data_IF_994753757887
#
_entry.id   IF_994753757887
#
_cell.length_a   1.000
_cell.length_b   1.000
_cell.length_c   1.000
_cell.angle_alpha   90.00
_cell.angle_beta   90.00
_cell.angle_gamma   90.00
#
_symmetry.space_group_name_H-M   'P 1'
#
loop_
_entity.id
_entity.type
_entity.pdbx_description
1 polymer ?
#
# COMPACT_ATOMS: atom_id res chain seq x y z
N UNK A 1 8.62 -2.57 17.30
CA UNK A 1 9.96 -2.17 17.91
C UNK A 1 10.18 -0.92 18.62
N UNK A 2 9.41 -0.41 18.50
CA UNK A 2 8.70 0.96 19.47
C UNK A 2 8.51 1.21 20.65
N UNK A 3 7.50 0.87 20.59
CA UNK A 3 6.27 0.29 21.57
C UNK A 3 7.18 0.49 23.04
N UNK A 4 7.89 -0.06 22.97
CA UNK A 4 8.55 -0.08 24.47
C UNK A 4 9.67 0.78 24.99
N UNK A 5 9.95 1.74 24.46
CA UNK A 5 11.32 1.97 23.85
C UNK A 5 10.51 3.90 25.19
N UNK A 6 11.19 4.57 25.59
CA UNK A 6 10.52 5.79 26.46
C UNK A 6 11.21 6.84 25.81
N UNK A 7 9.96 7.62 25.82
CA UNK A 7 9.91 9.05 24.70
C UNK A 7 11.42 9.63 24.59
N UNK A 8 11.79 9.70 25.60
CA UNK A 8 13.56 10.30 25.37
C UNK A 8 14.51 9.96 24.31
N UNK A 9 14.05 8.25 24.78
CA UNK A 9 15.12 7.62 23.75
C UNK A 9 14.83 7.29 22.09
N UNK A 10 13.23 7.56 21.88
CA UNK A 10 12.96 7.77 20.67
C UNK A 10 13.30 8.88 20.36
N UNK A 11 13.07 10.19 21.42
CA UNK A 11 13.71 11.15 20.45
C UNK A 11 14.65 11.44 20.30
N UNK A 12 15.77 11.09 21.00
CA UNK A 12 17.63 10.72 20.32
C UNK A 12 17.39 10.65 19.80
N UNK A 13 16.89 9.43 19.48
CA UNK A 13 17.45 8.53 17.55
C UNK A 13 16.48 9.47 16.54
N UNK A 14 15.17 9.84 16.57
CA UNK A 14 14.58 10.72 15.56
C UNK A 14 15.55 12.02 15.36
N UNK A 15 16.49 12.44 16.47
CA UNK A 15 16.58 13.16 16.08
C UNK A 15 18.07 13.58 15.18
N UNK A 16 18.57 12.29 14.94
CA UNK A 16 19.60 12.12 14.40
C UNK A 16 19.05 11.86 12.69
N UNK A 17 18.25 12.14 12.39
CA UNK A 17 17.44 12.19 11.32
C UNK A 17 17.38 14.03 10.53
N UNK A 18 17.75 14.38 9.28
CA UNK A 18 17.33 15.44 8.94
C UNK A 18 15.77 15.88 8.45
N UNK A 19 15.39 14.44 7.78
CA UNK A 19 13.94 14.17 7.32
C UNK A 19 12.92 13.07 8.11
N UNK A 20 12.27 12.46 8.34
CA UNK A 20 11.57 11.43 8.20
C UNK A 20 10.47 11.29 7.79
N UNK A 21 10.24 10.11 6.57
CA UNK A 21 8.95 9.98 6.64
C UNK A 21 8.12 9.08 6.93
N UNK A 22 7.12 9.32 7.51
CA UNK A 22 5.68 8.13 7.97
C UNK A 22 5.74 7.66 6.95
N UNK A 23 5.02 6.49 6.41
CA UNK A 23 3.98 5.86 5.40
C UNK A 23 2.46 6.22 5.97
N UNK A 24 2.33 6.54 7.22
CA UNK A 24 0.59 6.47 7.47
C UNK A 24 0.39 7.88 7.50
N UNK A 25 -0.44 8.67 6.83
CA UNK A 25 -1.51 10.03 7.02
C UNK A 25 -1.84 9.87 8.41
N UNK A 26 -2.03 8.73 9.18
CA UNK A 26 -2.68 8.94 10.79
C UNK A 26 -1.73 9.43 11.52
N UNK A 27 -0.65 9.03 11.61
CA UNK A 27 0.59 8.95 12.45
C UNK A 27 1.19 10.55 12.71
N UNK A 28 0.59 11.21 12.72
CA UNK A 28 1.06 12.48 13.55
C UNK A 28 1.01 12.19 15.10
N UNK A 29 -0.10 11.76 15.06
CA UNK A 29 -0.08 11.36 17.27
C UNK A 29 1.01 10.39 17.36
N UNK A 30 1.64 9.88 16.93
CA UNK A 30 2.23 8.81 17.59
C UNK A 30 4.02 9.79 17.73
N UNK A 31 4.01 11.04 17.00
CA UNK A 31 5.38 11.93 16.97
C UNK A 31 4.74 13.12 18.10
N UNK A 32 3.74 13.19 18.62
CA UNK A 32 3.68 14.22 19.53
C UNK A 32 4.83 14.64 20.51
N UNK A 33 5.39 13.35 20.87
CA UNK A 33 6.45 14.03 21.80
C UNK A 33 8.13 15.06 21.23
N UNK A 34 7.32 15.44 20.18
CA UNK A 34 8.68 16.05 18.74
C UNK A 34 7.95 17.19 19.03
N UNK A 35 7.18 17.88 19.69
CA UNK A 35 6.27 19.26 19.80
C UNK A 35 7.19 20.34 20.19
N UNK A 36 7.48 21.66 20.04
CA UNK A 36 6.77 22.64 18.53
C UNK A 36 8.10 22.73 17.66
N UNK A 37 9.30 22.64 17.22
CA UNK A 37 9.69 23.77 16.70
C UNK A 37 10.40 22.66 15.33
N UNK A 38 10.00 21.24 15.03
CA UNK A 38 10.28 20.36 13.88
C UNK A 38 9.28 19.47 13.42
N UNK A 39 8.00 19.91 13.29
CA UNK A 39 6.94 19.75 12.01
C UNK A 39 7.83 19.86 10.38
N UNK A 40 8.79 20.72 10.28
CA UNK A 40 9.22 21.05 9.53
C UNK A 40 10.42 19.73 8.95
N UNK A 41 10.51 18.76 9.82
CA UNK A 41 11.40 17.59 9.80
C UNK A 41 10.50 16.13 9.97
N UNK A 42 8.83 16.12 9.75
CA UNK A 42 8.22 14.92 9.70
C UNK A 42 7.32 14.93 8.45
N UNK A 43 7.50 14.03 7.20
CA UNK A 43 6.44 14.11 6.39
C UNK A 43 5.65 12.77 6.39
N UNK A 44 4.51 12.88 5.89
CA UNK A 44 2.98 11.89 6.66
C UNK A 44 2.33 11.63 5.40
N UNK A 45 2.46 9.91 4.85
CA UNK A 45 1.78 10.04 3.88
C UNK A 45 2.63 8.61 2.86
N UNK A 46 1.75 7.68 2.36
CA UNK A 46 2.51 6.55 1.37
C UNK A 46 3.22 7.26 -0.01
N UNK A 47 3.89 8.22 0.43
CA UNK A 47 5.30 9.19 -0.64
C UNK A 47 6.15 7.60 -1.55
N UNK A 48 5.91 6.54 -2.24
CA UNK A 48 6.12 5.74 -2.58
C UNK A 48 5.69 5.17 -3.72
N UNK A 49 5.39 6.12 -4.34
CA UNK A 49 5.22 5.70 -5.96
C UNK A 49 5.94 5.92 -7.05
N UNK A 50 6.14 6.16 -8.00
CA UNK A 50 7.27 6.38 -8.88
C UNK A 50 6.63 7.51 -9.31
N UNK A 51 7.91 8.37 -9.92
CA UNK A 51 8.03 9.90 -10.71
C UNK A 51 7.04 9.73 -12.21
N UNK A 52 6.83 8.63 -12.57
CA UNK A 52 5.98 8.84 -14.29
C UNK A 52 4.48 7.94 -13.53
N UNK A 53 3.80 7.58 -13.99
CA UNK A 53 2.42 6.99 -13.91
C UNK A 53 2.78 5.51 -14.54
N UNK A 54 2.24 4.56 -14.29
CA UNK A 54 2.65 2.95 -14.74
C UNK A 54 0.93 2.83 -15.55
N UNK A 55 1.01 2.41 -16.63
CA UNK A 55 -0.30 1.91 -17.18
C UNK A 55 -1.21 0.63 -16.45
N UNK A 56 -1.82 0.51 -16.93
CA UNK A 56 -2.97 -0.48 -16.61
C UNK A 56 -2.79 -1.32 -17.58
N UNK A 57 -2.32 -2.70 -16.92
CA UNK A 57 -1.91 -3.98 -18.33
C UNK A 57 -3.74 -4.84 -18.17
N UNK A 58 -3.86 -4.95 -18.82
CA UNK A 58 -5.14 -5.83 -18.73
C UNK A 58 -5.20 -7.36 -19.26
N UNK A 59 -3.64 -7.83 -19.28
CA UNK A 59 -3.68 -9.32 -19.86
C UNK A 59 -3.79 -10.06 -18.28
N UNK A 60 -3.64 -11.05 -18.55
CA UNK A 60 -3.53 -11.99 -16.89
C UNK A 60 -5.09 -12.64 -16.84
N UNK A 61 -4.92 -13.60 -15.78
CA UNK A 61 -6.08 -14.13 -15.37
C UNK A 61 -6.29 -14.70 -13.68
N UNK A 62 -7.30 -14.25 -13.47
CA UNK A 62 -7.35 -14.21 -11.86
C UNK A 62 -7.00 -13.72 -11.02
N UNK A 63 -7.49 -13.47 -9.96
CA UNK A 63 -6.78 -12.91 -8.64
C UNK A 63 -5.37 -13.14 -7.99
N UNK A 64 -4.08 -12.87 -7.62
CA UNK A 64 -2.86 -12.75 -7.37
C UNK A 64 -3.16 -12.53 -5.67
N UNK A 65 -2.84 -13.98 -4.73
CA UNK A 65 -2.71 -13.42 -2.82
C UNK A 65 -0.95 -13.24 -2.91
N UNK A 66 -0.26 -12.29 -2.49
CA UNK A 66 0.71 -12.56 -2.25
C UNK A 66 1.45 -11.73 -0.21
N UNK A 67 1.95 -12.56 0.48
CA UNK A 67 1.87 -12.72 1.82
C UNK A 67 2.04 -14.02 2.27
N UNK A 68 2.59 -14.00 3.73
CA UNK A 68 3.01 -14.85 4.26
C UNK A 68 1.04 -15.68 4.99
N UNK A 69 1.11 -16.79 4.98
CA UNK A 69 0.29 -17.28 5.15
C UNK A 69 -0.14 -17.41 6.74
N UNK A 70 -1.06 -17.11 7.18
CA UNK A 70 -1.63 -17.63 8.69
C UNK A 70 -2.86 -18.05 8.73
N UNK A 71 -4.04 -18.08 9.79
CA UNK A 71 -4.88 -19.28 10.18
C UNK A 71 -6.16 -18.02 9.72
N UNK A 72 -6.29 -16.64 9.89
CA UNK A 72 -6.73 -15.82 9.41
C UNK A 72 -7.35 -15.79 7.99
N UNK A 73 -6.03 -15.66 7.73
CA UNK A 73 -5.92 -15.83 5.44
C UNK A 73 -5.91 -16.81 4.78
N UNK A 74 -6.00 -18.31 5.83
CA UNK A 74 -6.26 -19.08 5.24
C UNK A 74 -7.88 -19.54 5.14
N UNK A 75 -8.66 -18.88 6.05
CA UNK A 75 -9.84 -18.89 6.28
C UNK A 75 -10.80 -17.58 5.47
N UNK A 76 -9.93 -17.06 5.09
CA UNK A 76 -10.78 -16.07 4.01
C UNK A 76 -10.06 -16.66 2.44
N UNK A 77 -9.10 -16.99 2.39
CA UNK A 77 -8.80 -16.93 1.05
C UNK A 77 -9.57 -18.55 0.49
N UNK A 78 -10.14 -19.43 1.19
CA UNK A 78 -10.80 -20.97 1.36
C UNK A 78 -12.37 -20.70 1.21
N UNK A 79 -12.61 -19.19 1.17
CA UNK A 79 -13.79 -18.61 1.31
C UNK A 79 -14.48 -17.51 -0.31
N UNK A 80 -13.00 -17.64 -0.92
CA UNK A 80 -13.00 -16.81 -1.99
C UNK A 80 -12.96 -18.07 -3.34
N UNK A 81 -13.60 -17.64 -4.55
CA UNK A 81 -13.71 -18.42 -5.68
C UNK A 81 -12.51 -18.52 -6.52
N UNK A 82 -12.59 -17.29 -6.71
CA UNK A 82 -11.57 -17.11 -7.98
C UNK A 82 -9.82 -16.47 -7.14
N UNK A 83 -9.21 -17.09 -6.47
CA UNK A 83 -7.92 -16.68 -6.16
C UNK A 83 -7.34 -18.14 -6.91
N UNK A 84 -6.86 -17.66 -7.90
CA UNK A 84 -6.11 -18.30 -8.85
C UNK A 84 -4.82 -18.41 -8.78
N UNK A 85 -4.09 -17.49 -8.40
CA UNK A 85 -2.84 -17.32 -7.69
C UNK A 85 -2.07 -17.30 -6.48
N UNK A 86 -1.47 -17.78 -5.47
CA UNK A 86 -0.83 -18.08 -4.17
C UNK A 86 0.94 -18.27 -4.40
N UNK A 87 1.62 -16.79 -4.33
CA UNK A 87 2.35 -16.80 -4.25
C UNK A 87 3.56 -16.39 -3.06
N UNK A 88 3.68 -17.58 -2.08
CA UNK A 88 4.15 -17.53 -0.82
C UNK A 88 5.59 -17.63 -1.12
N UNK A 89 6.32 -16.56 -0.49
CA UNK A 89 7.96 -16.69 -0.55
C UNK A 89 8.32 -16.18 -1.75
N UNK A 90 8.15 -15.18 -2.86
CA UNK A 90 8.17 -15.14 -4.05
C UNK A 90 8.36 -13.69 -3.72
N UNK A 91 9.71 -13.19 -4.28
CA UNK A 91 10.39 -11.75 -4.17
C UNK A 91 10.63 -11.16 -5.91
N UNK A 92 10.89 -10.13 -5.65
CA UNK A 92 11.85 -9.24 -7.11
C UNK A 92 11.14 -9.50 -8.41
N UNK A 93 11.77 -10.01 -9.35
CA UNK A 93 11.19 -9.98 -10.47
C UNK A 93 10.34 -11.31 -11.03
N UNK A 94 10.65 -12.21 -10.50
CA UNK A 94 9.44 -13.37 -10.19
C UNK A 94 8.30 -13.23 -10.00
N UNK A 95 8.09 -12.60 -8.36
CA UNK A 95 6.25 -11.51 -7.80
C UNK A 95 6.08 -10.84 -8.91
N UNK A 96 7.00 -10.07 -9.48
CA UNK A 96 6.64 -8.79 -10.74
C UNK A 96 5.68 -9.35 -11.91
N UNK A 97 6.33 -10.54 -11.92
CA UNK A 97 5.93 -11.59 -13.21
C UNK A 97 4.38 -11.97 -12.90
N UNK A 98 4.60 -12.90 -12.02
CA UNK A 98 2.98 -13.29 -10.97
C UNK A 98 2.23 -12.53 -10.93
N UNK A 99 2.66 -11.00 -10.90
CA UNK A 99 1.63 -10.22 -10.70
C UNK A 99 1.23 -9.69 -12.00
N UNK A 100 2.28 -9.39 -12.94
CA UNK A 100 1.62 -9.21 -14.68
C UNK A 100 1.08 -9.92 -15.23
N UNK A 101 0.96 -11.38 -14.94
CA UNK A 101 0.40 -12.48 -15.35
C UNK A 101 -1.39 -12.61 -14.30
N UNK A 102 -1.48 -11.72 -13.48
CA UNK A 102 -2.83 -11.86 -12.73
C UNK A 102 -3.96 -10.68 -13.09
N UNK A 103 -5.00 -10.92 -12.97
CA UNK A 103 -6.10 -9.75 -13.65
C UNK A 103 -6.06 -9.00 -12.51
N UNK A 104 -6.15 -9.21 -11.33
CA UNK A 104 -6.11 -8.23 -10.39
C UNK A 104 -5.33 -8.60 -9.07
N UNK A 105 -5.00 -7.65 -7.78
CA UNK A 105 -3.85 -8.10 -6.61
C UNK A 105 -4.96 -8.05 -5.58
N UNK A 106 -5.52 -9.32 -4.70
CA UNK A 106 -5.53 -9.65 -3.77
C UNK A 106 -4.78 -9.22 -2.19
N UNK A 107 -5.82 -8.20 -1.65
CA UNK A 107 -4.77 -7.68 -0.52
C UNK A 107 -5.77 -7.90 0.76
N UNK A 108 -5.09 -9.54 1.54
CA UNK A 108 -5.64 -9.52 2.82
C UNK A 108 -4.64 -9.16 3.75
N UNK A 109 -5.20 -8.71 5.05
CA UNK A 109 -4.44 -7.99 6.20
C UNK A 109 -3.77 -9.33 6.81
N UNK A 110 -2.76 -8.87 7.70
CA UNK A 110 -2.51 -10.07 8.63
C UNK A 110 -3.06 -10.38 9.72
N UNK A 111 -3.25 -9.10 10.20
CA UNK A 111 -4.25 -9.15 11.34
C UNK A 111 -5.50 -8.41 10.75
N UNK A 112 -6.63 -8.38 11.68
CA UNK A 112 -7.66 -7.35 11.36
C UNK A 112 -7.67 -6.39 12.29
N UNK A 113 -7.43 -5.24 11.27
CA UNK A 113 -7.09 -4.08 11.40
C UNK A 113 -7.54 -3.33 10.20
N UNK A 114 -7.15 -1.65 9.97
CA UNK A 114 -7.74 -1.30 8.82
C UNK A 114 -6.06 -0.39 8.81
N UNK A 115 -5.29 -1.13 8.19
CA UNK A 115 -4.28 0.02 7.77
C UNK A 115 -3.64 -0.70 6.68
N UNK A 116 -2.92 0.34 5.25
CA UNK A 116 -2.96 0.54 4.25
C UNK A 116 -1.19 -0.10 4.41
N UNK A 117 -1.59 -1.48 3.82
CA UNK A 117 -0.59 -2.02 3.21
C UNK A 117 0.47 -1.50 2.14
N UNK A 118 0.92 -0.41 2.17
CA UNK A 118 1.23 0.20 1.04
C UNK A 118 2.40 -0.24 0.05
N UNK A 119 3.29 -1.13 0.63
CA UNK A 119 3.88 -1.95 -0.38
C UNK A 119 3.18 -2.48 -1.11
N UNK A 120 2.46 -3.98 -0.61
CA UNK A 120 1.30 -4.10 -1.50
C UNK A 120 0.80 -3.14 -2.54
N UNK A 121 -0.06 -2.20 -2.07
CA UNK A 121 -0.37 -1.17 -3.15
C UNK A 121 0.66 -1.03 -4.22
N UNK A 122 2.08 -0.24 -3.68
CA UNK A 122 2.99 -0.19 -4.62
C UNK A 122 3.53 -1.53 -5.92
N UNK A 123 2.98 -2.55 -5.04
CA UNK A 123 3.60 -3.98 -5.71
C UNK A 123 2.45 -3.96 -7.22
N UNK A 124 1.31 -3.75 -6.35
CA UNK A 124 0.05 -3.93 -7.83
C UNK A 124 -0.10 -2.63 -8.65
N UNK A 125 0.57 -1.34 -8.22
CA UNK A 125 0.68 -0.48 -9.29
C UNK A 125 1.94 -0.49 -10.14
N UNK A 126 2.55 -0.76 -9.90
CA UNK A 126 3.78 -1.08 -10.47
C UNK A 126 3.51 -2.17 -11.67
N UNK A 127 2.64 -3.52 -11.13
CA UNK A 127 2.79 -4.01 -12.05
C UNK A 127 1.23 -3.76 -13.53
N UNK A 128 1.01 -2.89 -12.96
CA UNK A 128 -0.38 -2.25 -13.77
C UNK A 128 -1.51 -2.81 -13.51
N UNK A 129 -1.60 -3.50 -11.78
CA UNK A 129 -3.17 -4.22 -11.56
C UNK A 129 -3.74 -3.56 -10.86
N UNK A 130 -5.06 -3.24 -10.48
CA UNK A 130 -6.20 -3.00 -9.88
C UNK A 130 -5.91 -4.01 -8.26
N UNK A 131 -6.52 -3.37 -7.26
CA UNK A 131 -6.03 -4.23 -6.08
C UNK A 131 -7.80 -4.72 -5.68
N UNK A 132 -8.42 -5.89 -5.23
CA UNK A 132 -9.12 -6.35 -4.42
C UNK A 132 -8.81 -6.25 -2.94
N UNK A 133 -9.07 -5.83 -2.29
CA UNK A 133 -8.98 -5.49 -0.47
C UNK A 133 -10.18 -5.66 0.32
N UNK A 134 -9.70 -5.98 1.51
CA UNK A 134 -10.41 -6.15 2.72
C UNK A 134 -9.94 -4.26 3.08
N UNK A 135 -11.22 -3.17 3.79
CA UNK A 135 -10.75 -1.73 4.18
C UNK A 135 -9.74 -1.82 4.17
N UNK A 136 -9.38 -0.49 3.48
CA UNK A 136 -7.97 0.03 3.68
C UNK A 136 -8.01 1.98 4.57
N UNK A 137 -7.36 2.19 4.70
CA UNK A 137 -7.08 3.33 5.68
C UNK A 137 -6.80 4.58 4.66
N UNK A 138 -7.66 5.53 4.56
CA UNK A 138 -7.38 6.88 4.03
C UNK A 138 -5.66 7.12 3.60
N UNK A 139 -5.16 7.27 2.16
CA UNK A 139 -6.42 8.35 1.60
C UNK A 139 -6.97 6.91 0.86
N UNK A 140 -7.14 6.07 0.69
CA UNK A 140 -7.57 5.07 -0.61
C UNK A 140 -9.17 4.63 0.13
N UNK A 141 -10.19 4.81 -0.95
CA UNK A 141 -11.59 4.57 -0.69
C UNK A 141 -12.08 3.66 -1.18
N UNK A 142 -12.82 2.80 -0.72
CA UNK A 142 -12.94 1.26 -1.15
C UNK A 142 -14.17 1.66 -2.34
N UNK A 143 -14.58 1.23 -3.34
CA UNK A 143 -15.45 1.22 -4.56
C UNK A 143 -14.75 2.28 -5.69
N UNK A 144 -13.72 2.91 -4.90
CA UNK A 144 -13.07 3.71 -6.08
C UNK A 144 -11.76 3.72 -6.26
N UNK A 145 -10.62 3.19 -5.21
CA UNK A 145 -9.36 3.35 -5.23
C UNK A 145 -8.77 1.67 -5.39
N UNK A 146 -9.89 0.95 -4.58
CA UNK A 146 -9.57 -0.58 -4.94
C UNK A 146 -11.00 -1.08 -4.77
N UNK A 147 -11.14 -2.16 -4.99
CA UNK A 147 -12.81 -3.20 -4.83
C UNK A 147 -12.37 -4.02 -3.70
N UNK A 148 -14.07 -3.77 -3.00
CA UNK A 148 -13.90 -4.60 -1.60
C UNK A 148 -13.66 -5.82 -1.83
N UNK A 149 -13.19 -6.55 -0.94
CA UNK A 149 -13.58 -8.03 -0.58
C UNK A 149 -14.75 -8.71 -1.29
N UNK A 150 -15.08 -9.43 -1.95
CA UNK A 150 -16.31 -10.19 -1.73
C UNK A 150 -17.25 -8.91 -3.06
N UNK A 151 -17.03 -8.18 -3.32
CA UNK A 151 -17.76 -7.20 -4.63
C UNK A 151 -17.20 -8.07 -5.99
N UNK A 152 -18.32 -8.16 -6.47
CA UNK A 152 -17.98 -9.25 -8.24
C UNK A 152 -17.44 -7.27 -8.92
N UNK A 153 -17.10 -8.04 -10.02
CA UNK A 153 -16.40 -6.64 -11.44
C UNK A 153 -16.32 -7.42 -12.43
N UNK A 154 -16.25 -6.11 -13.05
CA UNK A 154 -15.94 -6.50 -14.87
C UNK A 154 -14.44 -5.71 -14.81
N UNK A 155 -14.44 -6.01 -16.52
CA UNK A 155 -13.11 -5.41 -16.84
C UNK A 155 -13.06 -4.21 -16.71
N UNK A 156 -14.10 -3.50 -17.48
CA UNK A 156 -14.36 -1.72 -17.01
C UNK A 156 -14.48 -1.62 -15.47
N UNK A 157 -14.70 -2.12 -14.56
CA UNK A 157 -15.20 -1.63 -13.18
C UNK A 157 -12.89 -1.77 -12.46
N UNK A 158 -12.29 -3.02 -13.26
CA UNK A 158 -10.92 -2.85 -12.92
C UNK A 158 -10.19 -1.62 -13.89
N UNK A 159 -10.83 -1.08 -15.00
CA UNK A 159 -9.77 -0.02 -15.86
C UNK A 159 -10.46 1.43 -14.79
N UNK A 160 -11.83 1.48 -14.28
CA UNK A 160 -12.19 2.70 -13.36
C UNK A 160 -11.10 2.56 -12.35
N UNK A 161 -11.53 1.83 -11.79
CA UNK A 161 -10.09 1.76 -10.55
C UNK A 161 -9.53 1.81 -10.16
N UNK A 162 -8.46 1.34 -11.41
CA UNK A 162 -6.86 1.88 -11.74
C UNK A 162 -6.94 2.86 -12.15
N UNK A 163 -7.54 3.62 -12.81
CA UNK A 163 -7.12 4.91 -13.43
C UNK A 163 -7.50 5.69 -12.27
N UNK A 164 -8.40 5.66 -10.94
CA UNK A 164 -8.62 6.54 -10.06
C UNK A 164 -7.82 6.31 -9.10
N UNK A 165 -7.40 5.03 -9.30
CA UNK A 165 -5.88 5.06 -7.83
C UNK A 165 -4.55 5.97 -8.45
N UNK A 166 -4.68 5.37 -9.78
CA UNK A 166 -3.52 6.15 -10.34
C UNK A 166 -3.36 7.73 -10.36
N UNK A 167 -4.28 8.58 -10.62
CA UNK A 167 -4.36 9.84 -10.77
C UNK A 167 -4.90 10.23 -9.34
N UNK A 168 -5.30 9.65 -8.48
CA UNK A 168 -5.79 10.19 -6.99
C UNK A 168 -5.29 9.73 -6.09
N UNK A 169 -4.22 9.03 -5.89
CA UNK A 169 -3.16 8.61 -5.03
C UNK A 169 -2.11 8.33 -5.34
N UNK A 170 -1.50 7.54 -6.34
CA UNK A 170 0.11 7.12 -7.07
C UNK A 170 0.59 9.00 -7.52
N UNK A 171 -0.18 9.36 -7.75
CA UNK A 171 0.12 10.48 -8.71
C UNK A 171 0.35 11.76 -7.52
N UNK A 172 -0.45 11.45 -6.64
CA UNK A 172 -0.04 12.67 -5.30
C UNK A 172 0.76 12.05 -4.57
N UNK A 173 1.24 11.01 -3.98
CA UNK A 173 2.21 10.73 -3.26
C UNK A 173 3.33 9.90 -4.24
N UNK A 174 3.96 10.08 -4.94
CA UNK A 174 4.70 9.74 -5.79
C UNK A 174 6.50 10.18 -5.03
N UNK A 175 7.43 9.60 -4.35
CA UNK A 175 8.68 9.77 -4.01
C UNK A 175 9.63 10.75 -4.23
N UNK A 176 9.18 11.14 -5.70
CA UNK A 176 9.95 12.32 -5.68
C UNK A 176 9.54 13.48 -5.69
N UNK A 177 8.32 13.72 -5.09
CA UNK A 177 7.53 14.98 -4.48
C UNK A 177 7.89 15.02 -3.19
N UNK A 178 8.63 14.27 -2.51
CA UNK A 178 8.80 14.15 -1.32
C UNK A 178 10.77 14.51 -1.15
N UNK A 179 11.08 13.68 -1.79
CA UNK A 179 12.55 14.28 -1.77
C UNK A 179 12.59 15.86 -2.56
N UNK A 180 11.73 16.59 -3.60
CA UNK A 180 11.92 17.73 -3.62
C UNK A 180 11.48 18.63 -3.03
N UNK A 181 10.52 18.52 -2.16
CA UNK A 181 10.16 19.48 -0.45
C UNK A 181 11.53 18.93 0.39
N UNK A 182 12.50 18.01 0.20
CA UNK A 182 13.56 17.99 1.58
C UNK A 182 14.74 18.29 1.15
N UNK A 183 15.09 18.31 -0.23
CA UNK A 183 16.13 18.53 -1.00
C UNK A 183 16.60 20.13 -1.36
N UNK A 184 15.16 20.62 -1.79
CA UNK A 184 15.45 22.28 -2.08
C UNK A 184 15.46 23.10 -1.00
#
# INVERSE_FOLDING_TARGET
>A
MFRTVSNWKKKKFLWRFDYILDISLHNPYAYKFFWPRKHKKLFFGPYIFPASPVRRSKQGSGVAFIGAINERRKQILSSLNDVTIIAPNTWGMDLHRILQDSEAVLNIHYIDSVVTEAPRLLKAYLAGKPVVSEALAEPVEMGRHAIPLGEDYDAARLDAVFDAFDHEIARKFRFVDFLEKTLA
#
